data_IF_090440273224
#
_entry.id   IF_090440273224
#
_cell.length_a   1.000
_cell.length_b   1.000
_cell.length_c   1.000
_cell.angle_alpha   90.00
_cell.angle_beta   90.00
_cell.angle_gamma   90.00
#
_symmetry.space_group_name_H-M   'P 1'
#
loop_
_entity.id
_entity.type
_entity.pdbx_description
1 polymer ?
#
# COMPACT_ATOMS: atom_id res chain seq x y z
N UNK A 1 4.20 -38.35 -20.40
CA UNK A 1 4.17 -38.18 -18.82
C UNK A 1 4.91 -37.19 -18.17
N UNK A 2 4.84 -35.38 -18.25
CA UNK A 2 5.61 -34.78 -18.08
C UNK A 2 4.93 -33.54 -17.27
N UNK A 3 4.63 -33.52 -16.11
CA UNK A 3 3.85 -32.57 -15.17
C UNK A 3 3.48 -31.39 -15.55
N UNK A 4 2.52 -30.58 -15.66
CA UNK A 4 2.26 -28.94 -15.80
C UNK A 4 2.49 -28.59 -14.47
N UNK A 5 3.50 -28.06 -14.33
CA UNK A 5 3.53 -27.24 -13.19
C UNK A 5 2.72 -25.55 -13.04
N UNK A 6 1.85 -25.72 -12.10
CA UNK A 6 0.62 -24.60 -12.01
C UNK A 6 1.65 -23.15 -11.51
N UNK A 7 1.30 -21.87 -12.23
CA UNK A 7 1.59 -20.77 -12.18
C UNK A 7 1.30 -20.25 -10.66
N UNK A 8 2.40 -19.75 -9.76
CA UNK A 8 2.00 -19.00 -8.51
C UNK A 8 0.21 -18.01 -8.81
N UNK A 9 -0.34 -17.94 -8.03
CA UNK A 9 -1.34 -17.60 -7.73
C UNK A 9 -1.04 -16.58 -7.51
N UNK A 10 -0.47 -15.33 -7.60
CA UNK A 10 0.15 -14.14 -6.90
C UNK A 10 -0.91 -13.07 -7.89
N UNK A 11 -2.08 -13.08 -7.47
CA UNK A 11 -3.25 -12.12 -8.09
C UNK A 11 -2.66 -10.67 -7.40
N UNK A 12 -2.61 -9.48 -8.56
CA UNK A 12 -2.40 -8.27 -8.37
C UNK A 12 -3.96 -7.69 -8.02
N UNK A 13 -3.73 -6.94 -7.88
CA UNK A 13 -4.90 -5.76 -7.57
C UNK A 13 -5.36 -5.30 -5.82
N UNK A 14 -5.90 -4.40 -5.48
CA UNK A 14 -6.58 -3.79 -4.88
C UNK A 14 -7.48 -3.16 -5.81
N UNK A 15 -8.54 -2.66 -5.70
CA UNK A 15 -9.05 -1.80 -7.00
C UNK A 15 -9.61 -0.55 -6.77
N UNK A 16 -9.05 0.24 -7.73
CA UNK A 16 -8.96 1.88 -7.55
C UNK A 16 -8.22 2.02 -9.36
N UNK A 17 -9.44 2.27 -10.42
CA UNK A 17 -8.71 2.46 -11.57
C UNK A 17 -7.40 3.27 -12.29
N UNK A 18 -6.99 2.52 -13.08
CA UNK A 18 -6.03 3.94 -13.70
C UNK A 18 -6.51 3.33 -15.50
N UNK A 19 -6.50 4.32 -16.13
CA UNK A 19 -6.60 5.16 -17.36
C UNK A 19 -5.64 5.64 -17.92
N UNK A 20 -4.44 4.95 -18.61
CA UNK A 20 -4.08 5.25 -19.77
C UNK A 20 -3.08 6.75 -19.96
N UNK A 21 -2.44 6.77 -20.36
CA UNK A 21 -0.97 5.86 -21.02
C UNK A 21 -0.08 6.12 -20.94
N UNK A 22 1.07 5.07 -21.65
CA UNK A 22 2.58 5.27 -21.29
C UNK A 22 3.76 6.19 -20.38
N UNK A 23 4.91 5.59 -19.63
CA UNK A 23 5.37 5.77 -19.19
C UNK A 23 6.91 6.21 -19.60
N UNK A 24 7.16 7.71 -19.94
CA UNK A 24 8.75 7.91 -19.98
C UNK A 24 9.66 7.41 -18.77
N UNK A 25 10.43 6.39 -19.27
CA UNK A 25 11.30 5.58 -18.35
C UNK A 25 12.31 6.98 -17.47
N UNK A 26 12.33 6.67 -16.50
CA UNK A 26 13.43 7.24 -15.04
C UNK A 26 13.92 5.88 -15.48
N UNK A 27 15.70 5.97 -15.72
CA UNK A 27 16.83 4.89 -15.60
C UNK A 27 17.18 4.36 -13.97
N UNK A 28 16.70 3.00 -14.13
CA UNK A 28 16.71 2.41 -12.72
C UNK A 28 18.57 1.44 -12.36
N UNK A 29 19.52 2.15 -12.98
CA UNK A 29 20.88 1.78 -12.75
C UNK A 29 21.58 3.29 -11.76
N UNK A 30 20.91 3.62 -10.47
CA UNK A 30 21.91 4.25 -9.77
C UNK A 30 21.77 3.30 -8.40
N UNK A 31 22.53 3.03 -7.74
CA UNK A 31 22.83 2.44 -6.32
C UNK A 31 22.59 3.96 -5.81
N UNK A 32 21.37 4.64 -6.05
CA UNK A 32 20.36 5.50 -4.88
C UNK A 32 19.99 5.50 -3.68
N UNK A 33 20.64 5.97 -2.70
CA UNK A 33 20.02 5.61 -1.19
C UNK A 33 18.63 5.96 -1.30
N UNK A 34 17.87 4.77 -1.62
CA UNK A 34 16.42 4.55 -1.73
C UNK A 34 15.45 5.60 -1.11
N UNK A 35 15.87 6.45 0.13
CA UNK A 35 15.18 7.08 1.14
C UNK A 35 15.71 8.00 0.97
N UNK A 36 14.26 9.32 1.09
CA UNK A 36 14.38 10.70 0.86
C UNK A 36 14.89 10.85 2.45
N UNK A 37 15.78 11.64 2.31
CA UNK A 37 15.97 12.48 4.07
C UNK A 37 14.61 12.44 5.12
N UNK A 38 14.74 11.88 6.11
CA UNK A 38 13.40 11.59 7.15
C UNK A 38 12.83 13.63 7.29
N UNK A 39 11.57 13.81 6.48
CA UNK A 39 11.05 15.16 6.64
C UNK A 39 11.14 15.47 8.11
N UNK A 40 11.18 16.68 7.82
CA UNK A 40 11.46 17.17 9.33
C UNK A 40 10.45 16.87 10.37
N UNK A 41 10.81 16.74 11.74
CA UNK A 41 9.80 16.31 12.25
C UNK A 41 8.66 17.26 12.81
N UNK A 42 7.65 16.79 12.97
CA UNK A 42 6.17 17.49 12.45
C UNK A 42 6.58 19.28 13.11
N UNK A 43 6.52 20.50 12.29
CA UNK A 43 6.53 21.40 12.38
C UNK A 43 5.16 21.98 13.28
N UNK A 44 5.60 22.33 14.65
CA UNK A 44 4.52 23.11 14.82
C UNK A 44 3.62 23.92 14.36
N UNK A 45 2.50 24.09 14.02
CA UNK A 45 1.15 24.61 13.23
C UNK A 45 1.64 26.15 13.31
N UNK A 46 2.32 26.28 11.66
CA UNK A 46 2.21 27.63 10.95
C UNK A 46 1.17 28.24 11.42
N UNK A 47 0.86 29.80 11.24
CA UNK A 47 -0.34 30.27 11.18
C UNK A 47 -1.35 29.70 9.65
N UNK A 48 -2.69 29.86 10.06
CA UNK A 48 -3.35 29.41 9.18
C UNK A 48 -3.53 29.71 7.58
N UNK A 49 -2.46 29.74 7.13
CA UNK A 49 -2.07 29.20 5.92
C UNK A 49 -2.32 28.76 5.01
N UNK A 50 -2.53 28.87 3.44
CA UNK A 50 -2.88 27.92 2.16
C UNK A 50 -2.04 26.35 2.55
N UNK A 51 -2.70 25.90 2.53
CA UNK A 51 -2.71 24.37 2.79
C UNK A 51 -2.10 23.75 1.85
N UNK A 52 -1.15 22.90 2.37
CA UNK A 52 0.15 22.28 1.82
C UNK A 52 -0.57 21.55 0.22
N UNK A 53 0.30 22.27 -0.97
CA UNK A 53 0.11 20.86 -2.13
C UNK A 53 0.62 19.84 -1.82
N UNK A 54 -0.32 18.98 -2.53
CA UNK A 54 0.11 17.67 -2.79
C UNK A 54 0.34 17.27 -4.10
N UNK A 55 1.19 16.30 -4.63
CA UNK A 55 1.37 15.85 -5.91
C UNK A 55 0.74 14.71 -6.23
N UNK A 56 0.82 13.91 -7.25
CA UNK A 56 0.06 12.71 -7.72
C UNK A 56 0.55 11.44 -7.23
N UNK A 57 1.65 11.79 -6.64
CA UNK A 57 2.66 10.59 -6.48
C UNK A 57 3.40 11.10 -4.79
N UNK A 58 3.55 10.68 -3.79
CA UNK A 58 4.02 11.00 -2.82
C UNK A 58 4.61 9.93 -1.38
N UNK A 59 5.49 10.31 -0.96
CA UNK A 59 6.10 9.14 -0.01
C UNK A 59 5.48 9.70 1.35
N UNK A 60 4.93 8.35 1.88
CA UNK A 60 3.77 8.47 3.29
C UNK A 60 4.72 7.50 3.89
N UNK A 61 4.51 7.76 5.76
CA UNK A 61 5.39 6.80 6.12
C UNK A 61 3.73 6.03 7.17
N UNK A 62 4.30 4.84 8.02
CA UNK A 62 3.06 4.73 8.93
C UNK A 62 4.21 4.34 9.88
N UNK A 63 4.67 5.22 11.12
CA UNK A 63 5.54 5.51 12.00
C UNK A 63 5.32 4.22 12.84
N UNK A 64 4.14 4.00 13.38
CA UNK A 64 3.71 2.96 14.61
C UNK A 64 3.79 1.83 13.95
N UNK A 65 4.10 1.37 12.67
CA UNK A 65 4.08 0.02 12.26
C UNK A 65 5.88 0.25 11.91
N UNK A 66 6.76 1.08 11.99
CA UNK A 66 8.02 1.03 11.29
C UNK A 66 8.18 1.30 9.76
N UNK A 67 6.97 1.55 9.39
CA UNK A 67 7.17 2.07 7.88
C UNK A 67 7.38 3.28 7.71
N UNK A 68 8.58 3.87 8.03
CA UNK A 68 8.84 4.99 7.40
C UNK A 68 8.58 5.58 6.35
N UNK A 69 8.61 4.39 4.70
CA UNK A 69 8.28 5.24 3.56
C UNK A 69 7.81 4.01 3.10
N UNK A 70 6.97 4.50 2.08
CA UNK A 70 6.16 3.84 1.30
C UNK A 70 5.62 5.01 -0.24
N UNK A 71 5.85 4.40 -1.52
CA UNK A 71 5.30 5.37 -2.05
C UNK A 71 3.49 5.37 -2.44
N UNK A 72 3.31 6.43 -2.39
CA UNK A 72 1.66 6.78 -2.74
C UNK A 72 1.02 7.26 -3.69
N UNK A 73 0.23 6.65 -4.26
CA UNK A 73 -0.61 7.68 -5.16
C UNK A 73 -1.91 8.23 -4.71
N UNK A 74 -2.07 9.89 -4.92
CA UNK A 74 -2.96 10.36 -4.33
C UNK A 74 -3.96 10.79 -4.95
N UNK A 75 -5.46 10.02 -4.93
CA UNK A 75 -6.56 9.48 -5.57
C UNK A 75 -7.65 10.95 -5.45
N UNK A 76 -7.86 11.46 -5.94
CA UNK A 76 -9.16 12.39 -5.17
C UNK A 76 -10.31 12.05 -5.50
N UNK A 77 -10.34 11.05 -6.74
CA UNK A 77 -11.33 10.17 -7.02
C UNK A 77 -12.00 8.93 -6.42
N UNK A 78 -10.81 8.62 -5.51
CA UNK A 78 -11.05 7.18 -4.17
C UNK A 78 -11.90 7.71 -3.17
N UNK A 79 -13.45 7.29 -2.92
CA UNK A 79 -13.54 7.28 -1.39
C UNK A 79 -12.71 6.88 -0.55
N UNK A 80 -11.82 5.68 -0.62
CA UNK A 80 -11.21 5.07 0.30
C UNK A 80 -10.00 4.74 -0.07
N UNK A 81 -8.47 4.92 0.65
CA UNK A 81 -7.65 4.01 0.93
C UNK A 81 -7.26 3.18 0.63
N UNK A 82 -6.49 2.67 -0.45
CA UNK A 82 -6.13 1.35 -0.69
C UNK A 82 -4.34 0.68 -0.35
N UNK A 83 -4.09 0.28 -0.20
CA UNK A 83 -2.85 -0.50 0.32
C UNK A 83 -2.43 -2.33 -0.24
N UNK A 84 -1.59 -2.06 -0.91
CA UNK A 84 -1.10 -3.62 -1.51
C UNK A 84 -0.72 -4.65 0.09
N UNK A 85 -1.08 -5.00 0.30
CA UNK A 85 -0.45 -6.32 1.13
C UNK A 85 -0.68 -7.57 0.85
N UNK A 86 0.91 -8.05 0.97
CA UNK A 86 1.21 -9.43 0.57
C UNK A 86 1.02 -9.83 1.66
N UNK A 87 1.29 -11.25 1.26
CA UNK A 87 0.65 -12.70 1.81
C UNK A 87 -0.05 -12.18 3.85
N UNK A 88 -1.25 -11.73 3.28
CA UNK A 88 -2.41 -11.70 4.03
C UNK A 88 -3.51 -13.05 4.87
N UNK A 89 -3.21 -12.91 6.09
CA UNK A 89 -3.48 -13.96 6.50
C UNK A 89 -4.22 -13.19 7.81
N UNK A 90 -5.54 -13.79 7.95
CA UNK A 90 -6.94 -13.43 8.75
C UNK A 90 -6.91 -14.71 9.84
N UNK A 91 -7.01 -14.10 11.28
CA UNK A 91 -6.83 -15.01 12.50
C UNK A 91 -7.70 -14.28 13.45
N UNK A 92 -7.98 -14.97 14.68
CA UNK A 92 -9.04 -14.54 15.60
C UNK A 92 -7.89 -14.27 16.80
N UNK A 93 -7.53 -13.46 17.36
CA UNK A 93 -6.91 -12.88 18.67
C UNK A 93 -8.04 -12.62 19.59
N UNK A 94 -8.52 -13.25 20.66
CA UNK A 94 -9.03 -13.01 22.08
C UNK A 94 -10.72 -13.11 21.31
N UNK A 95 -11.16 -13.30 20.51
CA UNK A 95 -12.67 -13.64 19.40
C UNK A 95 -12.79 -11.97 19.39
N UNK A 96 -12.29 -11.21 18.17
CA UNK A 96 -11.94 -10.12 17.51
C UNK A 96 -11.47 -11.16 16.04
N UNK A 97 -11.34 -10.46 15.46
CA UNK A 97 -10.95 -10.82 13.99
C UNK A 97 -9.93 -10.04 13.50
N UNK A 98 -8.84 -10.89 13.63
CA UNK A 98 -7.74 -9.99 12.85
C UNK A 98 -6.95 -10.04 11.69
N UNK A 99 -5.64 -9.55 10.89
CA UNK A 99 -5.74 -9.87 9.51
C UNK A 99 -3.89 -9.13 9.80
N UNK A 100 -2.73 -10.12 9.54
CA UNK A 100 -1.44 -9.81 9.45
C UNK A 100 -1.00 -9.97 8.04
N UNK A 101 -0.51 -9.11 7.72
CA UNK A 101 0.10 -8.93 6.12
C UNK A 101 1.32 -7.91 5.84
N UNK A 102 1.91 -8.34 4.82
CA UNK A 102 3.39 -7.77 4.31
C UNK A 102 3.04 -6.55 3.75
N UNK A 103 3.92 -5.39 3.70
CA UNK A 103 4.05 -4.07 3.12
C UNK A 103 5.58 -4.34 2.56
N UNK A 104 5.84 -3.79 1.10
CA UNK A 104 7.00 -4.03 0.39
C UNK A 104 7.08 -2.32 -0.25
N UNK A 105 7.93 -1.91 0.77
CA UNK A 105 8.11 -0.70 0.48
C UNK A 105 8.31 -0.02 -0.83
N UNK A 106 9.92 -1.09 -1.47
CA UNK A 106 10.12 -0.73 -2.18
C UNK A 106 10.16 -1.27 -3.53
N UNK A 107 9.56 -0.87 -4.89
CA UNK A 107 9.41 -1.70 -6.04
C UNK A 107 10.06 -2.39 -6.51
N UNK A 108 9.38 -4.02 -6.51
CA UNK A 108 10.45 -5.00 -7.12
C UNK A 108 11.51 -5.32 -6.24
N UNK A 109 11.35 -5.32 -5.20
CA UNK A 109 12.62 -5.62 -4.16
C UNK A 109 12.02 -6.18 -2.52
N UNK A 110 12.29 -6.98 -1.77
CA UNK A 110 11.64 -7.58 -0.64
C UNK A 110 12.50 -6.65 0.77
N UNK A 111 13.35 -6.06 0.19
CA UNK A 111 14.14 -5.18 1.81
C UNK A 111 13.18 -4.51 2.02
N UNK A 112 13.73 -4.03 3.56
CA UNK A 112 12.40 -3.50 4.14
C UNK A 112 11.39 -3.73 4.52
N UNK A 113 10.88 -4.64 3.89
CA UNK A 113 9.76 -5.09 3.94
C UNK A 113 9.00 -5.17 5.94
N UNK A 114 7.59 -4.66 6.14
CA UNK A 114 7.17 -4.80 7.31
C UNK A 114 5.87 -5.78 7.40
N UNK A 115 5.99 -6.29 8.73
CA UNK A 115 4.64 -7.42 8.72
C UNK A 115 3.92 -6.08 9.83
N UNK A 116 2.72 -6.12 9.45
CA UNK A 116 1.58 -5.28 10.18
C UNK A 116 0.45 -6.44 10.61
N UNK A 117 -0.47 -6.13 11.73
CA UNK A 117 -1.36 -6.60 12.59
C UNK A 117 -2.02 -5.94 12.61
N UNK A 118 -3.72 -5.99 12.46
CA UNK A 118 -4.47 -4.64 12.80
C UNK A 118 -5.52 -5.36 13.06
N UNK A 119 -7.09 -5.04 13.90
CA UNK A 119 -8.31 -5.78 13.88
C UNK A 119 -8.85 -4.87 12.63
N UNK A 120 -9.73 -6.30 12.22
CA UNK A 120 -10.48 -5.93 11.47
C UNK A 120 -11.98 -5.18 11.38
N UNK A 121 -12.17 -4.22 11.13
CA UNK A 121 -12.80 -3.22 11.36
C UNK A 121 -13.75 -3.37 10.31
N UNK A 122 -13.99 -3.46 9.03
CA UNK A 122 -15.00 -3.60 8.42
C UNK A 122 -14.74 -4.87 6.81
N UNK A 123 -15.58 -5.40 6.23
CA UNK A 123 -15.25 -6.04 5.27
C UNK A 123 -16.12 -5.40 3.99
N UNK A 124 -15.38 -5.41 3.13
CA UNK A 124 -15.55 -4.54 1.86
C UNK A 124 -15.79 -5.79 0.74
N UNK A 125 -17.00 -5.36 -0.48
CA UNK A 125 -16.93 -6.31 -1.91
C UNK A 125 -15.95 -5.20 -2.74
N UNK A 126 -14.92 -5.86 -3.11
CA UNK A 126 -14.49 -4.88 -4.17
C UNK A 126 -14.06 -5.83 -5.51
N UNK A 127 -14.90 -5.26 -6.43
CA UNK A 127 -14.61 -5.33 -7.96
C UNK A 127 -13.50 -5.26 -8.47
N UNK A 128 -12.92 -6.16 -9.08
CA UNK A 128 -11.70 -5.98 -10.18
C UNK A 128 -11.81 -5.56 -11.44
N UNK A 129 -10.86 -5.04 -11.83
CA UNK A 129 -11.56 -5.22 -13.58
C UNK A 129 -11.57 -5.95 -14.41
N UNK A 130 -11.61 -7.00 -13.65
CA UNK A 130 -11.98 -7.99 -14.45
C UNK A 130 -13.47 -8.69 -14.00
N UNK A 131 -13.80 -7.83 -13.53
CA UNK A 131 -15.69 -7.82 -13.03
C UNK A 131 -15.61 -8.89 -12.03
N UNK A 132 -14.66 -9.80 -11.32
CA UNK A 132 -14.85 -10.23 -10.10
C UNK A 132 -14.26 -9.73 -8.98
N UNK A 133 -15.60 -10.17 -8.13
CA UNK A 133 -15.81 -9.18 -6.57
C UNK A 133 -15.37 -10.35 -5.56
N UNK A 134 -14.50 -9.55 -4.62
CA UNK A 134 -14.03 -10.39 -3.50
C UNK A 134 -13.80 -9.27 -2.32
N UNK A 135 -14.08 -10.19 -1.34
CA UNK A 135 -14.40 -9.55 0.14
C UNK A 135 -12.92 -8.80 0.97
N UNK A 136 -12.64 -7.94 0.79
CA UNK A 136 -11.62 -7.29 1.18
C UNK A 136 -11.78 -6.91 2.96
N UNK A 137 -10.67 -6.87 4.06
CA UNK A 137 -10.68 -6.09 4.87
C UNK A 137 -10.49 -4.66 5.04
N UNK A 138 -10.82 -4.35 6.10
CA UNK A 138 -10.63 -2.70 5.99
C UNK A 138 -10.18 -2.62 7.57
N UNK A 139 -8.81 -1.85 7.65
CA UNK A 139 -8.18 -1.31 8.51
C UNK A 139 -7.94 -0.06 9.02
N UNK A 140 -7.37 0.14 9.93
CA UNK A 140 -7.29 1.63 10.52
C UNK A 140 -5.97 1.51 10.86
N UNK A 141 -5.14 2.20 10.34
CA UNK A 141 -3.39 2.63 10.01
C UNK A 141 -3.35 3.95 11.08
N UNK A 142 -2.50 4.41 11.75
CA UNK A 142 -2.36 5.83 12.57
C UNK A 142 -1.31 6.47 11.35
#
# INVERSE_FOLDING_TARGET
MASLMPAPADGWWVCGFVSSERPLWVDMRAPVDRRPARPPARRRSEPMGTLPKLGWREWVGLPDHGLDWVKAKVDTGARTSALHAARLVTFDDGGEEWVRFRIYPWQRSTVDAVTIEAPVLDRRLVRSSSGVAQLRPVVVLP
#
